data_IF_753725424571
#
_entry.id   IF_753725424571
#
_cell.length_a   1.000
_cell.length_b   1.000
_cell.length_c   1.000
_cell.angle_alpha   90.00
_cell.angle_beta   90.00
_cell.angle_gamma   90.00
#
_symmetry.space_group_name_H-M   'P 1'
#
loop_
_entity.id
_entity.type
_entity.pdbx_description
1 polymer ?
#
# COMPACT_ATOMS: atom_id res chain seq x y z
N UNK A 1 3.00 13.29 -13.89
CA UNK A 1 3.85 12.86 -12.57
C UNK A 1 2.69 12.62 -11.22
N UNK A 2 2.77 11.50 -11.15
CA UNK A 2 1.62 11.23 -9.99
C UNK A 2 1.63 12.10 -8.82
N UNK A 3 0.98 12.27 -8.64
CA UNK A 3 1.16 13.42 -6.86
C UNK A 3 1.00 12.85 -5.77
N UNK A 4 2.28 12.27 -4.91
CA UNK A 4 1.76 11.98 -3.35
C UNK A 4 0.66 12.55 -3.04
N UNK A 5 -0.16 11.27 -2.11
CA UNK A 5 -1.40 11.40 -1.14
C UNK A 5 -1.01 12.56 -0.01
N UNK A 6 -2.30 13.50 0.06
CA UNK A 6 -1.95 14.44 1.30
C UNK A 6 -1.79 13.67 2.54
N UNK A 7 -1.58 14.13 3.38
CA UNK A 7 -1.27 13.58 4.30
C UNK A 7 -2.75 12.71 5.17
N UNK A 8 -3.76 14.01 4.78
CA UNK A 8 -5.02 13.72 5.91
C UNK A 8 -6.07 12.25 4.83
N UNK A 9 -5.01 11.88 3.62
CA UNK A 9 -5.89 11.05 2.64
C UNK A 9 -7.14 10.09 2.70
N UNK A 10 -6.53 9.40 4.68
CA UNK A 10 -7.26 8.45 4.83
C UNK A 10 -8.59 8.83 5.29
N UNK A 11 -8.69 9.93 6.09
CA UNK A 11 -9.32 10.47 6.97
C UNK A 11 -10.47 10.90 5.26
N UNK A 12 -10.19 11.55 4.56
CA UNK A 12 -11.03 12.05 3.25
C UNK A 12 -11.57 11.12 2.82
N UNK A 13 -10.95 10.01 2.68
CA UNK A 13 -11.18 9.09 1.18
C UNK A 13 -11.99 7.48 2.14
N UNK A 14 -11.51 7.17 3.27
CA UNK A 14 -11.14 5.65 3.76
C UNK A 14 -11.59 6.07 4.89
N UNK A 15 -13.28 5.97 5.02
CA UNK A 15 -13.95 5.65 6.17
C UNK A 15 -13.90 4.59 7.08
N UNK A 16 -13.63 3.35 6.66
CA UNK A 16 -13.10 2.18 7.14
C UNK A 16 -11.63 1.91 7.43
N UNK A 17 -10.62 3.00 7.19
CA UNK A 17 -9.76 2.47 7.59
C UNK A 17 -9.05 3.07 8.34
N UNK A 18 -8.52 2.75 9.45
CA UNK A 18 -7.82 3.34 10.36
C UNK A 18 -6.40 3.57 10.24
N UNK A 19 -5.22 4.88 10.17
CA UNK A 19 -3.85 4.68 10.02
C UNK A 19 -3.19 3.67 10.56
N UNK A 20 -3.80 3.47 11.68
CA UNK A 20 -3.04 2.36 12.81
C UNK A 20 -3.20 0.72 11.90
N UNK A 21 -4.12 0.56 11.07
CA UNK A 21 -4.01 -0.45 10.14
C UNK A 21 -3.18 -0.36 8.87
N UNK A 22 -3.51 0.84 8.46
CA UNK A 22 -1.96 1.05 7.50
C UNK A 22 -0.38 0.86 7.79
N UNK A 23 -0.53 1.07 9.50
CA UNK A 23 0.99 0.60 9.80
C UNK A 23 1.17 -0.57 9.93
N UNK A 24 0.36 -1.46 10.38
CA UNK A 24 0.48 -2.81 10.59
C UNK A 24 0.59 -3.36 9.10
N UNK A 25 -0.44 -2.70 8.33
CA UNK A 25 -0.31 -3.43 6.94
C UNK A 25 1.64 -3.56 6.34
N UNK A 26 1.75 -2.68 6.08
CA UNK A 26 2.76 -1.85 5.73
C UNK A 26 4.54 -2.83 6.47
N UNK A 27 4.02 -2.92 8.23
CA UNK A 27 4.87 -3.80 8.54
C UNK A 27 5.03 -5.03 8.40
N UNK A 28 4.05 -5.61 7.53
CA UNK A 28 3.80 -6.97 7.13
C UNK A 28 4.71 -7.26 6.08
N UNK A 29 3.97 -5.64 5.14
CA UNK A 29 4.44 -6.28 3.87
C UNK A 29 6.14 -6.08 3.70
N UNK A 30 6.90 -5.36 4.64
CA UNK A 30 7.88 -5.24 4.39
C UNK A 30 8.78 -6.44 5.40
N UNK A 31 8.07 -7.51 6.04
CA UNK A 31 8.39 -8.69 6.47
C UNK A 31 8.82 -9.47 5.44
N UNK A 32 7.50 -9.39 4.43
CA UNK A 32 6.83 -10.66 3.50
C UNK A 32 7.85 -10.30 2.57
N UNK A 33 7.79 -8.45 1.95
CA UNK A 33 8.84 -8.31 0.99
C UNK A 33 10.67 -9.13 1.65
N UNK A 34 11.07 -9.12 2.30
CA UNK A 34 12.40 -9.22 3.43
C UNK A 34 12.52 -10.99 3.06
N UNK A 35 11.20 -11.54 3.26
CA UNK A 35 10.96 -13.56 2.89
C UNK A 35 11.41 -13.17 1.62
N UNK A 36 10.47 -12.98 0.33
CA UNK A 36 10.75 -13.05 -1.08
C UNK A 36 12.08 -12.39 -1.52
N UNK A 37 12.92 -11.94 -0.34
CA UNK A 37 14.49 -11.20 -0.99
C UNK A 37 14.15 -10.05 -2.67
N UNK A 38 13.08 -9.81 -2.60
CA UNK A 38 12.97 -8.53 -3.34
C UNK A 38 13.79 -7.58 -3.45
N UNK A 39 13.87 -6.50 -4.48
CA UNK A 39 14.73 -5.82 -4.27
C UNK A 39 13.95 -4.00 -3.67
N UNK A 40 14.62 -3.91 -3.30
CA UNK A 40 14.71 -2.87 -1.95
C UNK A 40 13.14 -1.48 -2.67
N UNK A 41 13.74 -1.12 -4.14
CA UNK A 41 12.98 -0.42 -5.19
C UNK A 41 11.75 -0.99 -5.23
N UNK A 42 11.32 -2.07 -4.77
CA UNK A 42 10.01 -2.61 -4.84
C UNK A 42 9.31 -2.43 -3.81
N UNK A 43 9.46 -2.04 -2.74
CA UNK A 43 9.32 -2.00 -1.30
C UNK A 43 8.47 -0.52 -1.80
N UNK A 44 9.38 0.33 -1.88
CA UNK A 44 9.17 1.39 -2.02
C UNK A 44 7.78 2.07 -3.33
N UNK A 45 7.76 1.10 -4.29
CA UNK A 45 7.21 1.11 -5.22
C UNK A 45 5.43 0.53 -4.74
N UNK A 46 5.64 -0.57 -4.00
CA UNK A 46 4.28 -0.89 -3.06
C UNK A 46 3.80 0.02 -2.32
N UNK A 47 4.60 0.99 -1.46
CA UNK A 47 3.92 1.43 -0.47
C UNK A 47 3.49 2.34 -1.33
N UNK A 48 4.00 3.02 -2.52
CA UNK A 48 3.62 4.25 -3.27
C UNK A 48 2.13 3.80 -3.89
N UNK A 49 1.95 2.72 -4.51
CA UNK A 49 0.96 2.40 -5.10
C UNK A 49 -0.54 1.86 -3.97
N UNK A 50 -0.06 1.42 -3.27
CA UNK A 50 -0.95 1.18 -1.82
C UNK A 50 -1.25 2.67 -1.47
N UNK A 51 -0.83 3.90 -0.93
CA UNK A 51 -1.27 4.92 -0.19
C UNK A 51 -2.28 5.62 -1.90
N UNK A 52 -1.37 5.46 -3.04
CA UNK A 52 -2.09 6.29 -4.02
C UNK A 52 -3.63 5.47 -4.60
N UNK A 53 -3.59 4.43 -4.28
CA UNK A 53 -4.60 3.61 -4.18
C UNK A 53 -6.15 3.74 -3.56
N UNK A 54 -5.46 3.99 -2.40
CA UNK A 54 -6.33 4.55 -1.00
C UNK A 54 -6.84 6.14 -1.27
N UNK A 55 -5.68 7.26 -1.83
CA UNK A 55 -6.32 8.19 -1.92
C UNK A 55 -7.26 8.42 -3.37
N UNK A 56 -6.92 7.63 -4.38
CA UNK A 56 -7.30 7.82 -5.48
C UNK A 56 -9.04 7.06 -6.11
N UNK A 57 -8.97 5.90 -4.98
CA UNK A 57 -9.81 4.92 -5.65
C UNK A 57 -11.63 4.98 -4.42
N UNK A 58 -12.75 4.15 -4.35
CA UNK A 58 -13.42 4.23 -3.87
C UNK A 58 -13.34 4.06 -2.22
N UNK A 59 -13.74 3.94 -1.25
CA UNK A 59 -13.81 3.07 -0.01
C UNK A 59 -13.44 1.73 0.00
N UNK A 60 -12.09 1.48 0.59
CA UNK A 60 -11.76 -0.17 0.54
C UNK A 60 -12.25 -0.61 1.81
N UNK A 61 -12.91 -1.76 1.75
CA UNK A 61 -13.73 -2.32 2.79
C UNK A 61 -12.12 -2.98 3.79
N UNK A 62 -12.65 -2.55 5.22
CA UNK A 62 -10.90 -3.28 6.27
C UNK A 62 -10.71 -4.52 5.83
N UNK A 63 -11.19 -5.59 5.51
CA UNK A 63 -10.80 -6.82 5.33
C UNK A 63 -10.16 -6.66 3.76
N UNK A 64 -9.95 -6.11 3.00
CA UNK A 64 -9.50 -6.41 1.89
C UNK A 64 -8.25 -5.31 1.76
N UNK A 65 -8.17 -4.45 2.61
CA UNK A 65 -6.71 -3.62 2.79
C UNK A 65 -5.31 -4.81 2.07
N UNK A 66 -5.46 -5.97 3.38
CA UNK A 66 -4.44 -6.63 3.08
C UNK A 66 -4.52 -6.92 1.21
N UNK A 67 -5.24 -7.62 1.01
CA UNK A 67 -5.38 -7.48 -0.51
C UNK A 67 -4.87 -6.55 -1.68
N UNK A 68 -5.29 -5.45 -1.36
CA UNK A 68 -4.95 -4.50 -2.17
C UNK A 68 -3.11 -4.02 -1.92
N UNK A 69 -2.57 -4.42 -0.24
CA UNK A 69 -1.25 -4.46 -0.53
C UNK A 69 -0.76 -5.48 -0.94
N UNK A 70 -0.94 -6.79 -0.90
CA UNK A 70 -0.50 -7.78 -1.62
C UNK A 70 -0.36 -7.80 -2.91
N UNK A 71 -1.41 -6.74 -3.90
CA UNK A 71 -1.38 -6.46 -4.95
C UNK A 71 -0.07 -5.43 -5.04
N UNK A 72 -0.33 -4.20 -4.31
CA UNK A 72 0.49 -3.43 -4.96
C UNK A 72 1.49 -4.01 -4.65
N UNK A 73 2.34 -4.72 -4.03
CA UNK A 73 4.07 -5.35 -4.22
C UNK A 73 3.99 -6.50 -5.37
N UNK A 74 2.76 -7.19 -5.48
CA UNK A 74 2.64 -7.93 -7.26
C UNK A 74 2.98 -7.21 -7.98
N UNK A 75 2.45 -6.09 -8.40
CA UNK A 75 2.56 -5.24 -9.14
C UNK A 75 4.08 -5.01 -9.36
N UNK A 76 4.52 -3.73 -8.06
CA UNK A 76 5.94 -3.18 -8.06
C UNK A 76 7.21 -4.41 -7.99
N UNK A 77 6.80 -5.80 -7.79
CA UNK A 77 7.64 -7.29 -8.18
C UNK A 77 7.62 -7.03 -9.61
N UNK A 78 6.87 -6.99 -10.49
CA UNK A 78 7.01 -7.39 -11.96
C UNK A 78 7.38 -6.30 -12.77
N UNK A 79 7.69 -4.81 -11.98
CA UNK A 79 8.66 -3.68 -12.89
C UNK A 79 9.83 -3.67 -12.10
N UNK A 80 10.23 -3.86 -10.92
CA UNK A 80 11.24 -3.73 -10.75
C UNK A 80 12.70 -4.91 -10.31
N UNK A 81 12.00 -5.79 -10.69
CA UNK A 81 12.70 -7.36 -10.94
C UNK A 81 12.92 -7.86 -12.35
#
# INVERSE_FOLDING_TARGET
MSQRPPADYLERRQPHIQPKSREFLVDYLTETHAELRLHAESLFVTVFLLDSYLDRHEPVEARKLELVGITAMFLAAKYEE
#
